data_IF_223203356929
#
_entry.id   IF_223203356929
#
_cell.length_a   1.000
_cell.length_b   1.000
_cell.length_c   1.000
_cell.angle_alpha   90.00
_cell.angle_beta   90.00
_cell.angle_gamma   90.00
#
_symmetry.space_group_name_H-M   'P 1'
#
loop_
_entity.id
_entity.type
_entity.pdbx_description
1 polymer ?
#
# COMPACT_ATOMS: atom_id res chain seq x y z
N UNK A 1 12.84 11.97 24.23
CA UNK A 1 12.03 11.86 23.30
C UNK A 1 11.75 10.31 23.01
N UNK A 2 10.46 9.91 23.41
CA UNK A 2 9.88 8.88 23.47
C UNK A 2 9.72 7.83 22.45
N UNK A 3 11.32 6.68 21.75
CA UNK A 3 11.56 6.11 20.98
C UNK A 3 10.13 4.57 21.31
N UNK A 4 9.15 4.53 20.14
CA UNK A 4 8.35 4.20 19.99
C UNK A 4 8.79 2.62 19.30
N UNK A 5 9.09 1.34 20.43
CA UNK A 5 9.44 0.44 19.61
C UNK A 5 8.57 -0.25 18.74
N UNK A 6 9.07 -0.18 17.83
CA UNK A 6 8.49 -1.21 16.89
C UNK A 6 7.92 -2.29 16.76
N UNK A 7 6.36 -2.75 16.86
CA UNK A 7 6.32 -4.21 17.37
C UNK A 7 6.08 -5.37 16.81
N UNK A 8 6.56 -6.67 15.97
CA UNK A 8 6.58 -7.46 14.81
C UNK A 8 4.76 -7.99 14.65
N UNK A 9 3.87 -7.61 14.02
CA UNK A 9 2.66 -7.94 14.06
C UNK A 9 2.16 -9.08 13.45
N UNK A 10 1.18 -9.92 13.62
CA UNK A 10 0.52 -11.47 12.68
C UNK A 10 0.94 -11.05 11.40
N UNK A 11 1.46 -12.01 10.59
CA UNK A 11 1.72 -12.08 9.05
C UNK A 11 0.50 -11.92 8.29
N UNK A 12 0.48 -10.85 6.93
CA UNK A 12 -0.35 -11.59 6.35
C UNK A 12 -0.81 -12.41 5.69
N UNK A 13 -1.98 -12.77 5.70
CA UNK A 13 -2.62 -14.14 4.50
C UNK A 13 -3.64 -13.44 3.11
N UNK A 14 -3.63 -13.91 2.28
CA UNK A 14 -4.36 -14.01 0.77
C UNK A 14 -6.00 -14.26 1.43
N UNK A 15 -6.70 -13.43 1.58
CA UNK A 15 -7.60 -13.78 1.50
C UNK A 15 -8.88 -13.44 0.52
N UNK A 16 -9.54 -14.37 0.16
CA UNK A 16 -10.65 -14.48 -0.98
C UNK A 16 -11.92 -13.36 -0.98
N UNK A 17 -12.32 -13.37 -0.20
CA UNK A 17 -13.19 -11.76 0.04
C UNK A 17 -12.27 -10.35 -0.32
N UNK A 18 -11.28 -10.26 0.68
CA UNK A 18 -10.96 -9.13 1.00
C UNK A 18 -10.25 -8.86 -1.02
N UNK A 19 -9.74 -9.88 -1.23
CA UNK A 19 -9.85 -9.56 -3.13
C UNK A 19 -11.09 -9.38 -3.85
N UNK A 20 -12.20 -9.96 -3.73
CA UNK A 20 -13.40 -9.91 -4.52
C UNK A 20 -14.15 -8.12 -3.74
N UNK A 21 -13.58 -7.65 -2.85
CA UNK A 21 -14.06 -6.00 -2.30
C UNK A 21 -13.00 -5.46 -3.15
N UNK A 22 -11.51 -5.52 -3.54
CA UNK A 22 -10.52 -4.78 -4.13
C UNK A 22 -11.43 -4.96 -5.55
N UNK A 23 -11.72 -5.72 -6.41
CA UNK A 23 -12.28 -6.39 -7.28
C UNK A 23 -13.18 -5.34 -7.79
N UNK A 24 -14.35 -5.42 -6.62
CA UNK A 24 -15.34 -4.35 -6.83
C UNK A 24 -15.19 -3.17 -7.06
N UNK A 25 -14.33 -2.42 -5.66
CA UNK A 25 -13.77 -1.11 -6.07
C UNK A 25 -13.20 -0.68 -7.10
N UNK A 26 -12.27 -1.49 -7.81
CA UNK A 26 -12.01 -1.40 -8.86
C UNK A 26 -12.95 -1.35 -10.02
N UNK A 27 -13.99 -2.28 -10.32
CA UNK A 27 -15.02 -2.32 -11.33
C UNK A 27 -15.57 -1.01 -11.05
N UNK A 28 -16.17 -0.55 -9.66
CA UNK A 28 -17.10 0.61 -9.62
C UNK A 28 -16.35 1.75 -10.12
N UNK A 29 -14.94 2.47 -10.09
CA UNK A 29 -14.01 3.42 -10.39
C UNK A 29 -13.68 3.26 -11.91
N UNK A 30 -13.99 2.43 -12.51
CA UNK A 30 -14.28 1.97 -14.16
C UNK A 30 -15.10 2.29 -14.34
N UNK A 31 -16.07 2.03 -13.89
CA UNK A 31 -17.48 2.10 -14.17
C UNK A 31 -18.24 3.57 -14.34
N UNK A 32 -18.02 4.39 -12.93
CA UNK A 32 -17.83 5.89 -12.69
C UNK A 32 -17.35 7.06 -12.87
N UNK A 33 -16.05 6.76 -12.81
CA UNK A 33 -14.88 7.17 -13.50
C UNK A 33 -14.28 7.92 -12.02
N UNK A 34 -12.81 8.68 -11.97
CA UNK A 34 -12.49 9.23 -11.05
C UNK A 34 -11.78 10.51 -11.30
N UNK A 35 -11.26 11.64 -10.35
CA UNK A 35 -10.84 12.81 -10.60
C UNK A 35 -9.51 12.28 -10.67
N UNK A 36 -8.63 12.73 -11.40
CA UNK A 36 -6.91 12.50 -11.78
C UNK A 36 -6.87 14.42 -11.41
N UNK A 37 -5.66 14.42 -10.30
CA UNK A 37 -5.19 16.02 -10.05
C UNK A 37 -4.06 15.43 -11.03
N UNK A 38 -3.16 16.69 -11.45
CA UNK A 38 -1.91 16.72 -12.28
C UNK A 38 -1.23 18.13 -11.50
N UNK A 39 -0.21 17.55 -11.06
CA UNK A 39 0.46 18.75 -10.43
C UNK A 39 0.82 20.36 -10.96
N UNK A 40 0.26 20.40 -12.61
CA UNK A 40 0.28 21.74 -13.23
C UNK A 40 -0.65 21.92 -14.02
N UNK A 41 -1.52 21.11 -14.07
CA UNK A 41 -2.73 21.83 -14.88
C UNK A 41 -3.71 21.65 -14.10
N UNK A 42 -4.08 21.42 -12.94
CA UNK A 42 -5.46 21.46 -12.22
C UNK A 42 -5.95 19.76 -12.20
N UNK A 43 -7.19 19.70 -11.78
CA UNK A 43 -7.74 17.80 -12.69
C UNK A 43 -8.91 17.58 -13.18
N UNK A 44 -8.86 16.83 -13.80
CA UNK A 44 -9.98 16.38 -14.50
C UNK A 44 -10.55 15.04 -14.19
N UNK A 45 -12.40 14.66 -14.48
CA UNK A 45 -12.69 13.85 -14.35
C UNK A 45 -12.15 13.01 -15.52
N UNK A 46 -11.68 11.50 -15.35
CA UNK A 46 -11.46 10.67 -15.99
C UNK A 46 -12.57 9.61 -16.08
N UNK A 47 -13.23 9.12 -17.23
CA UNK A 47 -14.46 8.01 -17.39
C UNK A 47 -13.90 6.55 -18.29
N UNK A 48 -13.00 6.07 -17.53
CA UNK A 48 -12.63 5.47 -18.49
C UNK A 48 -13.04 4.07 -18.88
N UNK A 49 -14.06 3.70 -19.18
CA UNK A 49 -15.36 2.80 -19.44
C UNK A 49 -16.20 3.47 -20.58
N UNK A 50 -15.81 4.93 -21.00
CA UNK A 50 -16.90 5.12 -21.82
C UNK A 50 -16.33 6.09 -22.72
N UNK A 51 -16.60 6.63 -24.00
CA UNK A 51 -15.84 7.50 -24.83
C UNK A 51 -16.89 8.75 -25.46
N UNK A 52 -16.57 9.76 -25.26
CA UNK A 52 -16.98 11.18 -25.72
C UNK A 52 -16.85 11.26 -27.31
N UNK A 53 -18.28 11.55 -27.53
CA UNK A 53 -18.73 12.32 -29.12
C UNK A 53 -18.89 13.10 -29.02
N UNK A 54 -18.87 14.34 -30.33
CA UNK A 54 -18.90 15.65 -30.64
C UNK A 54 -20.16 15.53 -32.05
N UNK A 55 -21.04 16.16 -31.88
CA UNK A 55 -21.74 16.58 -33.17
C UNK A 55 -22.04 18.18 -33.51
N UNK A 56 -22.89 18.30 -34.55
CA UNK A 56 -22.66 19.70 -34.83
C UNK A 56 -23.83 20.19 -34.82
N UNK A 57 -24.94 19.13 -34.82
CA UNK A 57 -26.81 19.05 -34.83
C UNK A 57 -27.21 18.38 -33.72
N UNK A 58 -28.74 18.69 -33.58
CA UNK A 58 -29.19 17.84 -32.35
C UNK A 58 -29.61 16.60 -32.44
N UNK A 59 -30.26 16.54 -34.41
CA UNK A 59 -30.51 15.46 -35.16
C UNK A 59 -29.58 13.95 -34.89
N UNK A 60 -28.18 14.55 -35.89
CA UNK A 60 -27.02 13.49 -35.50
C UNK A 60 -26.76 12.83 -34.24
N UNK A 61 -27.02 13.70 -33.37
CA UNK A 61 -26.52 13.12 -31.74
C UNK A 61 -27.47 12.15 -31.50
N UNK A 62 -29.07 12.29 -31.80
CA UNK A 62 -30.18 12.03 -31.25
C UNK A 62 -30.07 10.55 -32.37
N UNK A 63 -29.65 10.39 -33.35
CA UNK A 63 -29.36 9.42 -34.74
C UNK A 63 -28.49 8.32 -34.14
N UNK A 64 -27.20 8.66 -33.60
CA UNK A 64 -26.64 8.40 -32.94
C UNK A 64 -26.60 7.66 -31.76
N UNK A 65 -27.16 8.43 -31.18
CA UNK A 65 -27.56 7.91 -29.75
C UNK A 65 -28.42 6.45 -29.85
N UNK A 66 -29.35 6.43 -30.68
CA UNK A 66 -30.65 5.37 -30.85
C UNK A 66 -29.45 4.57 -31.46
N UNK A 67 -28.36 4.60 -32.81
CA UNK A 67 -27.75 3.72 -32.84
C UNK A 67 -26.54 2.71 -32.16
N UNK A 68 -26.36 3.66 -31.32
CA UNK A 68 -25.03 2.63 -29.73
C UNK A 68 -26.28 1.66 -29.01
N UNK A 69 -27.68 2.90 -28.78
CA UNK A 69 -28.34 1.93 -27.85
C UNK A 69 -29.00 0.67 -28.26
N UNK A 70 -29.37 0.82 -29.56
CA UNK A 70 -29.41 -0.35 -30.18
C UNK A 70 -28.28 -1.69 -30.52
N UNK A 71 -27.22 -0.83 -30.16
CA UNK A 71 -25.84 -1.86 -30.11
C UNK A 71 -25.29 -2.26 -28.81
N UNK A 72 -26.24 -1.69 -27.61
CA UNK A 72 -25.89 -2.42 -26.12
C UNK A 72 -25.02 -1.48 -25.91
N UNK A 73 -24.76 0.36 -26.19
CA UNK A 73 -24.07 0.83 -25.40
C UNK A 73 -24.73 1.97 -25.42
N UNK A 74 -25.44 2.19 -24.10
CA UNK A 74 -26.44 3.00 -23.60
C UNK A 74 -25.69 4.17 -23.26
N UNK A 75 -26.31 5.59 -23.18
CA UNK A 75 -25.85 7.29 -22.78
C UNK A 75 -25.43 6.88 -21.73
N UNK A 76 -24.14 7.39 -21.23
CA UNK A 76 -23.48 7.54 -19.96
C UNK A 76 -24.47 8.37 -18.98
N UNK A 77 -24.67 7.69 -17.45
CA UNK A 77 -25.73 8.78 -17.11
C UNK A 77 -25.34 9.57 -16.05
N UNK A 78 -24.40 9.54 -15.51
CA UNK A 78 -23.69 10.97 -13.84
C UNK A 78 -23.09 11.87 -15.14
N UNK A 79 -22.53 12.12 -15.96
CA UNK A 79 -22.34 13.32 -16.83
C UNK A 79 -23.75 13.57 -17.74
N UNK A 80 -23.73 15.04 -17.14
CA UNK A 80 -24.73 15.63 -18.64
C UNK A 80 -24.24 15.92 -19.96
N UNK A 81 -25.06 15.58 -21.12
CA UNK A 81 -24.89 16.08 -22.00
C UNK A 81 -24.92 17.52 -22.51
N UNK A 82 -23.54 18.03 -23.27
CA UNK A 82 -23.04 19.07 -23.21
C UNK A 82 -23.16 19.69 -24.67
N UNK A 83 -23.94 20.89 -24.30
CA UNK A 83 -24.62 21.73 -25.45
C UNK A 83 -24.23 23.20 -25.81
N UNK A 84 -24.29 23.80 -26.59
CA UNK A 84 -23.51 24.78 -26.98
C UNK A 84 -24.22 25.36 -28.83
N UNK A 85 -23.80 26.60 -28.99
CA UNK A 85 -24.53 26.38 -30.07
C UNK A 85 -23.18 26.18 -31.43
N UNK A 86 -24.26 25.41 -32.28
CA UNK A 86 -23.52 24.56 -33.27
C UNK A 86 -22.51 23.34 -32.95
N UNK A 87 -22.91 22.83 -31.40
CA UNK A 87 -21.79 21.50 -30.73
C UNK A 87 -23.02 20.95 -29.44
N UNK A 88 -22.74 20.02 -29.74
CA UNK A 88 -23.49 18.85 -28.94
C UNK A 88 -22.55 17.89 -28.42
N UNK A 89 -22.47 17.16 -27.62
CA UNK A 89 -21.50 16.30 -26.67
C UNK A 89 -21.95 15.19 -26.22
N UNK A 90 -22.14 14.11 -25.95
CA UNK A 90 -22.52 12.92 -25.16
C UNK A 90 -21.64 12.28 -25.21
N UNK A 91 -21.63 10.99 -24.11
CA UNK A 91 -20.99 10.29 -23.44
C UNK A 91 -21.72 8.77 -23.78
N UNK A 92 -20.84 7.65 -23.95
CA UNK A 92 -21.37 6.83 -24.07
C UNK A 92 -20.96 5.54 -23.15
N UNK A 93 -21.28 4.34 -22.87
CA UNK A 93 -20.26 2.99 -22.70
C UNK A 93 -19.60 2.66 -23.95
N UNK A 94 -18.68 2.33 -23.84
CA UNK A 94 -18.01 0.96 -24.54
C UNK A 94 -18.13 -0.24 -25.01
N UNK A 95 -18.41 -0.50 -26.00
CA UNK A 95 -18.88 -1.83 -25.75
C UNK A 95 -18.12 -3.32 -25.28
N UNK A 96 -19.64 -3.88 -24.41
CA UNK A 96 -19.87 -4.60 -23.61
C UNK A 96 -18.26 -5.41 -23.13
N UNK A 97 -17.90 -6.09 -24.58
CA UNK A 97 -16.86 -7.16 -24.52
C UNK A 97 -15.21 -6.32 -24.01
N UNK A 98 -15.54 -4.77 -24.96
CA UNK A 98 -13.88 -4.39 -24.50
C UNK A 98 -14.46 -3.86 -23.21
N UNK A 99 -15.20 -3.60 -22.02
CA UNK A 99 -15.45 -3.09 -20.80
C UNK A 99 -15.01 -4.94 -20.11
N UNK A 100 -15.46 -5.55 -20.70
CA UNK A 100 -14.84 -6.65 -19.86
C UNK A 100 -13.52 -7.43 -20.05
N UNK A 101 -12.92 -7.30 -21.11
CA UNK A 101 -11.57 -6.83 -21.30
C UNK A 101 -10.56 -6.27 -20.45
N UNK A 102 -11.01 -4.91 -20.37
CA UNK A 102 -10.57 -3.94 -19.59
C UNK A 102 -10.16 -4.32 -17.92
N UNK A 103 -12.13 -4.78 -17.47
CA UNK A 103 -12.16 -5.27 -16.46
C UNK A 103 -11.47 -6.43 -15.72
N UNK A 104 -10.74 -7.31 -16.77
CA UNK A 104 -9.87 -8.67 -16.85
C UNK A 104 -8.30 -8.38 -16.28
N UNK A 105 -8.12 -7.21 -17.18
CA UNK A 105 -6.73 -6.62 -16.88
C UNK A 105 -6.61 -6.19 -15.68
N UNK A 106 -7.52 -5.10 -15.49
CA UNK A 106 -7.51 -4.57 -14.03
C UNK A 106 -8.13 -5.35 -13.01
N UNK A 107 -8.94 -6.42 -12.67
CA UNK A 107 -8.82 -7.42 -11.57
C UNK A 107 -7.32 -8.36 -11.71
N UNK A 108 -6.68 -8.75 -12.78
CA UNK A 108 -5.36 -9.53 -12.68
C UNK A 108 -4.54 -8.33 -12.06
N UNK A 109 -4.32 -6.81 -12.76
CA UNK A 109 -3.62 -5.90 -11.71
C UNK A 109 -3.92 -6.02 -10.10
N UNK A 110 -5.27 -5.81 -10.00
CA UNK A 110 -5.94 -5.99 -8.59
C UNK A 110 -5.18 -6.69 -7.45
N UNK A 111 -5.31 -8.55 -8.17
CA UNK A 111 -4.65 -9.19 -7.45
C UNK A 111 -3.23 -9.61 -7.22
N UNK A 112 -2.58 -8.97 -8.35
CA UNK A 112 -0.87 -8.89 -8.30
C UNK A 112 -0.81 -8.16 -7.30
N UNK A 113 -1.18 -6.91 -7.23
CA UNK A 113 -0.98 -5.70 -6.50
C UNK A 113 -1.11 -5.89 -4.51
N UNK A 114 -2.39 -7.14 -4.63
CA UNK A 114 -2.39 -7.41 -2.97
C UNK A 114 -1.23 -8.58 -2.89
N UNK A 115 -0.74 -9.61 -3.57
CA UNK A 115 -0.24 -10.52 -3.44
C UNK A 115 1.34 -9.96 -3.12
N UNK A 116 1.63 -8.66 -3.75
CA UNK A 116 2.85 -8.25 -3.74
C UNK A 116 2.88 -7.43 -2.67
N UNK A 117 1.43 -6.86 -2.15
CA UNK A 117 1.58 -5.90 -0.85
C UNK A 117 1.40 -6.78 0.55
N UNK A 118 1.20 -8.07 0.34
CA UNK A 118 1.53 -9.49 1.58
C UNK A 118 2.84 -9.47 1.46
N UNK A 119 3.26 -10.40 0.12
CA UNK A 119 5.00 -10.22 0.74
C UNK A 119 5.42 -9.54 1.11
N UNK A 120 5.69 -7.92 0.62
CA UNK A 120 6.14 -6.77 0.90
C UNK A 120 6.02 -6.71 2.42
N UNK A 121 4.59 -6.61 3.02
CA UNK A 121 4.39 -6.26 4.34
C UNK A 121 5.23 -7.59 5.43
N UNK A 122 5.07 -8.89 4.76
CA UNK A 122 5.51 -10.08 5.56
C UNK A 122 7.28 -9.82 5.53
N UNK A 123 7.86 -9.83 4.30
CA UNK A 123 9.43 -9.87 4.42
C UNK A 123 9.60 -8.36 5.20
N UNK A 124 8.85 -7.28 5.20
CA UNK A 124 9.13 -6.09 6.51
C UNK A 124 9.17 -6.52 7.99
N UNK A 125 8.16 -7.58 8.13
CA UNK A 125 8.03 -8.00 9.65
C UNK A 125 9.14 -8.98 9.79
N UNK A 126 9.46 -9.84 9.20
CA UNK A 126 10.53 -10.74 9.03
C UNK A 126 11.87 -10.13 8.98
N UNK A 127 12.11 -9.21 8.51
CA UNK A 127 13.55 -8.08 8.79
C UNK A 127 13.25 -7.67 10.33
N UNK A 128 11.85 -7.04 10.71
CA UNK A 128 12.13 -6.74 11.94
C UNK A 128 12.33 -7.35 12.92
N UNK A 129 11.93 -8.85 12.82
CA UNK A 129 11.91 -9.83 13.95
C UNK A 129 13.40 -10.15 13.98
N UNK A 130 14.54 -10.24 12.68
CA UNK A 130 15.37 -10.58 12.73
C UNK A 130 16.44 -9.41 13.36
N UNK A 131 15.93 -8.35 12.91
CA UNK A 131 17.26 -7.55 13.78
C UNK A 131 16.35 -6.89 15.57
N UNK A 132 14.98 -7.16 15.91
CA UNK A 132 15.04 -7.76 17.42
C UNK A 132 15.54 -8.78 17.76
N UNK A 133 15.51 -9.96 17.42
CA UNK A 133 16.45 -11.19 17.59
C UNK A 133 18.20 -11.18 18.29
N UNK A 134 18.77 -10.51 16.97
CA UNK A 134 19.74 -10.02 16.79
C UNK A 134 20.29 -9.14 18.35
N UNK A 135 19.59 -7.82 18.44
CA UNK A 135 19.61 -6.62 19.06
C UNK A 135 19.64 -7.73 20.72
N UNK A 136 18.53 -8.60 20.96
CA UNK A 136 18.25 -9.18 22.06
C UNK A 136 19.88 -10.36 22.63
N UNK A 137 20.23 -10.78 21.21
CA UNK A 137 21.35 -11.53 21.85
C UNK A 137 22.61 -10.96 21.96
N UNK A 138 22.76 -9.54 20.88
CA UNK A 138 24.05 -8.43 21.45
C UNK A 138 23.90 -8.00 22.74
N UNK A 139 22.60 -7.65 23.50
CA UNK A 139 22.20 -7.17 24.68
C UNK A 139 22.52 -8.81 25.81
N UNK A 140 22.44 -9.57 25.16
CA UNK A 140 22.77 -10.76 26.14
C UNK A 140 24.08 -11.14 26.36
N UNK A 141 24.82 -11.09 25.52
CA UNK A 141 26.24 -10.81 25.34
C UNK A 141 26.82 -9.92 26.22
N UNK A 142 26.75 -8.80 25.73
CA UNK A 142 26.95 -7.47 26.54
C UNK A 142 26.92 -7.89 28.05
N UNK A 143 25.93 -8.27 28.50
CA UNK A 143 25.55 -8.44 29.64
C UNK A 143 26.02 -9.79 30.54
N UNK A 144 26.64 -10.80 29.85
CA UNK A 144 27.40 -11.36 30.27
C UNK A 144 29.11 -11.55 30.53
N UNK A 145 29.38 -10.59 29.52
CA UNK A 145 31.09 -9.58 29.74
C UNK A 145 30.70 -8.65 30.48
N UNK A 146 29.97 -7.95 30.50
CA UNK A 146 29.82 -6.86 32.06
C UNK A 146 29.84 -7.41 33.27
N UNK A 147 28.92 -8.78 33.30
CA UNK A 147 29.21 -9.59 34.65
C UNK A 147 30.44 -10.53 34.99
N UNK A 148 30.99 -10.60 33.81
CA UNK A 148 32.29 -11.34 33.63
C UNK A 148 33.28 -10.38 34.06
N UNK A 149 33.70 -9.20 33.56
CA UNK A 149 34.76 -7.93 33.91
C UNK A 149 34.09 -7.80 35.50
N UNK A 150 32.86 -7.59 36.25
CA UNK A 150 32.48 -7.43 37.34
C UNK A 150 32.88 -8.04 38.05
N UNK A 151 33.12 -9.36 38.14
CA UNK A 151 33.67 -10.62 39.09
C UNK A 151 35.47 -10.29 38.92
N UNK A 152 35.60 -10.29 37.36
CA UNK A 152 37.09 -9.86 37.60
C UNK A 152 37.89 -9.10 38.38
N UNK A 153 36.83 -7.82 38.51
CA UNK A 153 37.43 -6.79 38.79
C UNK A 153 37.10 -6.76 40.27
N UNK A 154 36.18 -7.40 40.88
CA UNK A 154 36.17 -7.39 42.34
C UNK A 154 36.81 -8.82 42.94
N UNK A 155 37.49 -9.85 42.14
CA UNK A 155 38.14 -10.77 42.86
C UNK A 155 39.61 -9.87 43.10
N UNK A 156 40.06 -9.13 41.70
CA UNK A 156 41.16 -8.24 41.81
C UNK A 156 41.25 -7.02 42.73
N UNK A 157 40.13 -6.64 43.50
CA UNK A 157 40.07 -5.66 44.78
C UNK A 157 40.10 -6.55 45.84
N UNK A 158 39.74 -7.85 45.63
CA UNK A 158 39.77 -8.65 47.06
C UNK A 158 41.15 -9.27 47.46
N UNK A 159 41.69 -9.46 46.06
CA UNK A 159 43.10 -9.78 46.41
C UNK A 159 44.28 -8.74 46.77
N UNK A 160 43.92 -7.35 45.81
CA UNK A 160 44.38 -6.21 46.70
C UNK A 160 44.39 -5.96 48.04
N UNK A 161 43.16 -5.59 48.65
CA UNK A 161 42.57 -6.09 49.78
C UNK A 161 43.45 -6.65 50.76
N UNK A 162 43.69 -8.18 50.46
CA UNK A 162 44.28 -8.75 51.22
C UNK A 162 45.89 -8.79 51.54
N UNK A 163 46.67 -8.30 50.28
CA UNK A 163 47.28 -7.82 50.34
C UNK A 163 47.91 -6.66 50.75
N UNK A 164 47.31 -6.17 50.99
CA UNK A 164 47.44 -4.66 51.74
C UNK A 164 47.25 -4.54 53.05
N UNK A 165 46.51 -5.51 53.48
CA UNK A 165 46.10 -6.12 55.11
C UNK A 165 47.27 -6.76 55.58
N UNK A 166 47.74 -7.80 54.98
CA UNK A 166 49.13 -8.34 55.56
C UNK A 166 50.14 -7.33 55.58
N UNK A 167 50.49 -6.14 54.68
CA UNK A 167 51.22 -5.53 54.37
C UNK A 167 51.31 -4.21 56.11
N UNK A 168 50.19 -3.98 56.33
CA UNK A 168 49.76 -3.79 57.56
C UNK A 168 50.03 -4.55 58.41
N UNK A 169 49.96 -5.82 58.41
CA UNK A 169 50.15 -6.76 59.84
C UNK A 169 51.95 -6.88 59.97
N UNK A 170 52.55 -6.95 59.15
CA UNK A 170 53.75 -7.28 59.10
C UNK A 170 55.09 -6.03 59.63
N UNK A 171 54.03 -4.61 59.51
CA UNK A 171 54.89 -3.92 59.98
C UNK A 171 54.49 -2.95 61.21
N UNK A 172 53.85 -4.30 62.01
CA UNK A 172 53.35 -4.42 63.53
C UNK A 172 54.28 -5.30 64.48
#
# INVERSE_FOLDING_TARGET
MSTIKQVVKQPMIFNQEELAQRKEAVKDRYMTGYYQSYQYAGGSFIYPATQQQSFVSCEELVDFAIEKALAGQPRFKEEPMQCGIGFYSIRIYKPQDEISADLEILYQEAEDQYKQEIEVFNTSMKALLAQQLLDAEIAREERKEQERLAKMKAKAESEANDYYENLIKEQN
#
